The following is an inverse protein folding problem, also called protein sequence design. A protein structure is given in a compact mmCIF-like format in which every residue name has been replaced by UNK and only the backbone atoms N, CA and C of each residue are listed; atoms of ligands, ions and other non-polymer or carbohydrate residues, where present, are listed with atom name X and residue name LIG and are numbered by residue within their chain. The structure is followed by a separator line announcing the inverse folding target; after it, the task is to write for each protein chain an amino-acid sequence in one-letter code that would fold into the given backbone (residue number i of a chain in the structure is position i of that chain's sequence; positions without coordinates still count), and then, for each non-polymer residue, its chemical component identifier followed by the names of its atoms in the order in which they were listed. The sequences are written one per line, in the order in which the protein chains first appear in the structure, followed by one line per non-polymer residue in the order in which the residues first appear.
data_IF_963368428288
#
_entry.id   IF_963368428288
#
_cell.length_a   1.000
_cell.length_b   1.000
_cell.length_c   1.000
_cell.angle_alpha   90.00
_cell.angle_beta   90.00
_cell.angle_gamma   90.00
#
_symmetry.space_group_name_H-M   'P 1'
#
loop_
_entity.id
_entity.type
_entity.pdbx_description
1 polymer ?
#
# COMPACT_ATOMS: atom_id res chain seq x y z
N UNK A 1 15.79 -37.98 23.74
CA UNK A 1 14.64 -37.38 22.71
C UNK A 1 13.88 -37.73 21.64
N UNK A 2 12.43 -38.51 22.08
CA UNK A 2 12.26 -39.07 20.50
C UNK A 2 11.16 -38.75 19.84
N UNK A 3 11.43 -38.28 18.28
CA UNK A 3 11.03 -37.68 17.43
C UNK A 3 9.71 -38.26 17.35
N UNK A 4 8.05 -38.36 17.34
CA UNK A 4 7.00 -38.67 17.04
C UNK A 4 6.61 -38.93 15.43
N UNK A 5 7.01 -39.80 14.76
CA UNK A 5 6.69 -40.01 13.33
C UNK A 5 4.90 -39.81 13.21
N UNK A 6 5.27 -38.08 12.49
CA UNK A 6 3.91 -37.37 12.00
C UNK A 6 3.26 -38.41 10.80
N UNK A 7 2.50 -39.00 10.71
CA UNK A 7 1.94 -39.55 9.27
C UNK A 7 0.80 -38.76 9.16
N UNK A 8 1.28 -38.04 7.99
CA UNK A 8 0.05 -37.52 7.17
C UNK A 8 -0.28 -38.11 6.23
N UNK A 9 -1.34 -38.48 6.22
CA UNK A 9 -2.48 -39.60 5.10
C UNK A 9 -2.40 -38.94 3.63
N UNK A 10 -2.01 -39.62 2.71
CA UNK A 10 -1.03 -38.97 1.72
C UNK A 10 -2.52 -38.77 0.59
N UNK A 11 -3.04 -37.77 0.59
CA UNK A 11 -3.49 -36.90 -0.45
C UNK A 11 -2.26 -35.97 -1.41
N UNK A 12 -1.90 -36.28 -2.84
CA UNK A 12 -0.51 -35.97 -3.45
C UNK A 12 -0.67 -35.03 -3.38
N UNK A 13 -0.43 -33.95 -2.30
CA UNK A 13 -0.26 -32.27 -2.62
C UNK A 13 1.50 -31.95 -3.50
N UNK A 14 0.61 -31.59 -4.62
CA UNK A 14 2.46 -31.06 -5.51
C UNK A 14 2.70 -30.14 -4.84
N UNK A 15 3.78 -29.03 -5.12
CA UNK A 15 3.63 -28.21 -4.39
C UNK A 15 4.11 -27.36 -6.07
N UNK A 16 3.59 -26.50 -5.85
CA UNK A 16 3.26 -25.51 -7.05
C UNK A 16 3.63 -24.08 -6.56
N UNK A 17 4.38 -23.73 -7.53
CA UNK A 17 4.77 -21.92 -7.24
C UNK A 17 3.40 -21.22 -8.03
N UNK A 18 3.31 -20.44 -6.83
CA UNK A 18 1.89 -19.55 -7.00
C UNK A 18 2.17 -18.09 -8.20
N UNK A 19 1.30 -18.00 -8.93
CA UNK A 19 0.93 -16.86 -9.62
C UNK A 19 1.56 -15.53 -8.68
N UNK A 20 1.98 -14.45 -9.49
CA UNK A 20 2.58 -13.22 -8.66
C UNK A 20 1.51 -12.53 -7.58
N UNK A 21 0.05 -12.40 -8.83
CA UNK A 21 -0.82 -11.64 -8.42
C UNK A 21 -1.48 -12.27 -7.28
N UNK A 22 -2.16 -13.74 -7.09
CA UNK A 22 -1.91 -14.99 -6.00
C UNK A 22 -1.09 -14.41 -4.96
N UNK A 23 0.34 -14.54 -4.56
CA UNK A 23 0.70 -13.60 -3.55
C UNK A 23 0.62 -12.20 -3.38
N UNK A 24 0.58 -11.71 -4.68
CA UNK A 24 -0.32 -9.98 -3.51
C UNK A 24 -1.38 -10.20 -3.30
N UNK A 25 -2.66 -11.07 -3.58
CA UNK A 25 -3.42 -11.02 -2.81
C UNK A 25 -3.51 -11.47 -1.08
N UNK A 26 -3.05 -12.69 -1.34
CA UNK A 26 -2.53 -13.49 0.27
C UNK A 26 -1.91 -12.37 0.74
N UNK A 27 -0.55 -11.28 0.34
CA UNK A 27 0.23 -10.29 0.85
C UNK A 27 -0.81 -9.19 1.24
N UNK A 28 -1.51 -9.06 0.74
CA UNK A 28 -2.95 -8.44 0.87
C UNK A 28 -3.89 -8.16 1.60
N UNK A 29 -4.43 -9.44 1.98
CA UNK A 29 -5.44 -10.35 3.13
C UNK A 29 -4.55 -9.64 4.47
N UNK A 30 -3.30 -9.89 4.55
CA UNK A 30 -2.80 -9.76 5.47
C UNK A 30 -2.58 -8.29 6.46
N UNK A 31 -2.99 -6.91 5.15
CA UNK A 31 -2.87 -5.29 5.40
C UNK A 31 -4.75 -4.96 4.83
N UNK A 32 -5.33 -5.47 4.57
CA UNK A 32 -6.57 -5.10 4.05
C UNK A 32 -7.63 -5.92 4.51
N UNK A 33 -7.72 -6.59 5.67
CA UNK A 33 -8.70 -7.30 6.48
C UNK A 33 -9.55 -6.59 6.69
N UNK A 34 -9.50 -5.06 7.48
CA UNK A 34 -10.66 -4.89 7.67
C UNK A 34 -10.64 -3.49 7.11
N UNK A 35 -11.25 -2.07 6.82
CA UNK A 35 -11.26 -0.58 6.13
C UNK A 35 -10.46 0.05 7.15
N UNK A 36 -10.75 -0.42 8.61
CA UNK A 36 -9.48 0.28 9.79
C UNK A 36 -8.42 -0.12 9.45
N UNK A 37 -7.99 -1.48 8.71
CA UNK A 37 -6.45 -1.44 8.99
C UNK A 37 -5.85 -0.68 7.46
N UNK A 38 -6.80 -0.58 6.61
CA UNK A 38 -6.45 0.41 4.81
C UNK A 38 -6.55 1.95 5.51
N UNK A 39 -7.28 2.36 6.54
CA UNK A 39 -7.48 3.35 6.91
C UNK A 39 -6.59 3.99 7.86
N UNK A 40 -5.56 3.00 9.00
CA UNK A 40 -4.78 3.31 9.66
C UNK A 40 -3.25 2.68 8.91
N UNK A 41 -3.26 2.54 7.85
CA UNK A 41 -1.99 2.41 6.77
C UNK A 41 -1.65 3.81 6.28
N UNK A 42 -3.26 4.28 5.77
CA UNK A 42 -3.01 5.35 5.08
C UNK A 42 -3.16 7.00 5.70
N UNK A 43 -3.46 6.96 7.03
CA UNK A 43 -3.23 7.73 8.08
C UNK A 43 -1.72 7.67 8.63
N UNK A 44 -0.72 6.83 8.66
CA UNK A 44 0.65 6.68 9.38
C UNK A 44 0.84 7.05 8.22
N UNK A 45 0.72 6.79 6.42
CA UNK A 45 2.04 7.45 5.62
C UNK A 45 1.73 9.15 5.37
N UNK A 46 0.22 9.66 6.05
CA UNK A 46 -0.49 11.04 5.46
C UNK A 46 0.54 11.82 6.67
N UNK A 47 0.97 10.91 8.13
CA UNK A 47 1.70 11.71 9.31
C UNK A 47 3.40 11.64 8.71
N UNK A 48 3.55 10.53 8.58
CA UNK A 48 5.18 10.12 7.89
C UNK A 48 5.12 11.70 6.80
N UNK A 49 4.23 11.73 5.94
CA UNK A 49 4.35 13.05 5.02
C UNK A 49 4.41 13.99 5.78
N UNK A 50 4.19 14.27 6.78
CA UNK A 50 4.61 15.94 7.22
C UNK A 50 2.81 16.18 7.76
N UNK A 51 1.83 15.76 7.14
CA UNK A 51 0.60 16.37 6.60
C UNK A 51 0.35 16.76 9.07
N UNK A 52 -0.67 18.12 8.30
CA UNK A 52 -0.90 18.91 9.97
C UNK A 52 -2.45 18.83 9.79
N UNK A 53 -2.94 18.05 8.25
CA UNK A 53 -4.45 18.31 7.97
C UNK A 53 -4.49 16.66 7.47
N UNK A 54 -5.71 15.94 8.07
CA UNK A 54 -5.88 14.82 6.92
C UNK A 54 -7.61 14.79 7.32
N UNK A 55 -8.12 14.89 6.15
CA UNK A 55 -9.07 14.57 6.14
C UNK A 55 -9.48 13.21 5.47
N UNK A 56 -10.93 12.49 5.93
CA UNK A 56 -11.19 10.82 5.92
C UNK A 56 -12.85 11.12 5.33
N UNK A 57 -13.17 10.59 4.60
CA UNK A 57 -14.58 10.49 4.03
C UNK A 57 -14.49 9.30 3.63
N UNK A 58 -15.70 8.18 4.99
CA UNK A 58 -16.03 7.27 4.44
C UNK A 58 -17.89 6.81 3.92
N UNK A 59 -17.66 5.72 3.02
CA UNK A 59 -18.83 5.85 2.57
C UNK A 59 -19.15 3.33 2.87
N UNK A 60 -20.49 3.96 3.80
CA UNK A 60 -20.74 2.22 4.57
C UNK A 60 -19.45 1.60 5.23
N UNK A 61 -19.12 2.63 6.05
CA UNK A 61 -17.94 2.68 6.84
C UNK A 61 -16.83 1.86 6.73
N UNK A 62 -16.48 2.35 5.14
CA UNK A 62 -15.61 2.31 4.12
C UNK A 62 -15.43 1.02 3.80
N UNK A 63 -16.48 0.46 3.60
CA UNK A 63 -16.92 -1.02 2.76
C UNK A 63 -17.20 -0.32 1.17
N UNK A 64 -17.46 0.51 1.09
CA UNK A 64 -17.68 1.09 -0.45
C UNK A 64 -16.53 2.17 -0.99
N UNK A 65 -16.27 2.71 0.52
CA UNK A 65 -15.38 4.11 -0.20
C UNK A 65 -14.20 4.37 1.45
N UNK A 66 -13.13 4.55 0.97
CA UNK A 66 -12.35 5.23 2.08
C UNK A 66 -11.59 6.31 1.14
N UNK A 67 -11.83 7.43 1.15
CA UNK A 67 -11.41 8.91 0.49
C UNK A 67 -10.13 9.50 1.81
N UNK A 68 -9.42 9.42 1.49
CA UNK A 68 -7.97 10.34 2.80
C UNK A 68 -7.51 11.30 1.73
N UNK A 69 -7.53 12.75 2.47
CA UNK A 69 -6.68 13.70 1.79
C UNK A 69 -5.96 14.24 3.28
N UNK A 70 -5.04 14.52 2.12
CA UNK A 70 -3.83 15.39 3.44
C UNK A 70 -3.17 15.96 2.48
N UNK A 71 -2.35 17.49 3.81
CA UNK A 71 -1.74 18.15 2.72
C UNK A 71 -0.09 17.84 3.36
N UNK A 72 0.54 16.61 3.37
CA UNK A 72 1.51 16.45 3.32
C UNK A 72 2.57 16.91 2.47
N UNK A 73 4.32 16.67 2.40
CA UNK A 73 4.70 17.15 1.50
C UNK A 73 4.67 16.52 -0.11
N UNK A 74 4.11 15.43 -0.32
CA UNK A 74 3.28 14.86 -1.43
C UNK A 74 4.67 14.04 -1.99
N UNK A 75 4.15 13.65 -3.24
CA UNK A 75 5.26 12.45 -3.92
C UNK A 75 5.42 13.13 -5.14
N UNK A 76 7.13 12.70 -5.56
CA UNK A 76 7.31 13.14 -7.07
C UNK A 76 7.07 12.06 -8.08
N UNK A 77 7.16 12.37 -9.46
CA UNK A 77 6.66 11.20 -10.54
C UNK A 77 6.75 10.09 -10.41
N UNK A 78 7.70 9.92 -10.15
CA UNK A 78 8.95 8.41 -9.51
C UNK A 78 8.48 7.87 -8.77
N UNK A 79 7.87 8.41 -7.36
CA UNK A 79 7.85 8.00 -6.16
C UNK A 79 6.50 7.59 -6.01
N UNK A 80 5.18 8.44 -7.05
CA UNK A 80 4.09 8.40 -7.46
C UNK A 80 3.63 6.70 -7.93
N UNK A 81 4.63 6.87 -9.23
CA UNK A 81 4.71 5.42 -10.05
C UNK A 81 5.21 4.17 -9.23
N UNK A 82 6.10 4.83 -8.40
CA UNK A 82 6.75 3.37 -7.55
C UNK A 82 6.07 2.64 -6.43
N UNK A 83 5.28 4.11 -6.02
CA UNK A 83 4.12 3.55 -4.43
C UNK A 83 3.29 2.72 -4.40
N UNK A 84 2.82 2.27 -5.60
CA UNK A 84 2.15 1.14 -5.70
C UNK A 84 2.30 -0.18 -6.35
N UNK A 85 4.12 -0.33 -6.38
CA UNK A 85 5.15 -1.40 -6.48
C UNK A 85 4.97 -1.96 -5.37
N UNK A 86 5.15 -3.93 -5.16
CA UNK A 86 5.34 -4.27 -3.91
C UNK A 86 6.79 -4.36 -3.77
N UNK A 87 7.56 -4.22 -2.62
CA UNK A 87 8.92 -4.20 -1.55
C UNK A 87 9.59 -2.70 -2.02
N UNK A 88 8.50 -1.51 -2.80
CA UNK A 88 9.07 -0.52 -2.51
C UNK A 88 8.90 0.93 -1.44
N UNK A 89 10.20 0.98 -0.94
CA UNK A 89 9.80 2.11 0.46
C UNK A 89 11.00 2.97 -0.05
N UNK A 90 10.61 4.76 0.54
CA UNK A 90 11.26 5.34 0.72
C UNK A 90 11.71 5.28 2.26
N UNK A 91 11.52 4.76 3.19
CA UNK A 91 11.18 4.51 4.24
C UNK A 91 12.86 4.05 5.18
N UNK A 92 13.33 3.01 4.01
CA UNK A 92 14.81 1.89 4.77
C UNK A 92 15.66 1.97 3.23
N UNK A 93 16.99 2.62 3.60
CA UNK A 93 17.67 2.12 2.25
C UNK A 93 18.93 1.64 3.12
N UNK A 94 19.18 1.34 4.07
CA UNK A 94 20.10 0.19 4.58
C UNK A 94 19.92 -0.70 5.88
N UNK A 95 20.31 -1.37 5.91
CA UNK A 95 19.93 -2.57 7.34
C UNK A 95 20.23 -1.81 8.75
N UNK A 96 20.56 -0.73 8.45
CA UNK A 96 21.10 0.14 10.11
C UNK A 96 19.37 0.88 9.84
N UNK A 97 19.01 1.51 9.08
CA UNK A 97 17.49 1.94 9.02
C UNK A 97 16.32 1.21 10.02
N UNK A 98 16.52 -0.37 9.27
CA UNK A 98 15.89 -1.37 10.02
C UNK A 98 15.51 -1.31 11.63
N UNK A 99 17.30 -0.76 12.25
CA UNK A 99 16.80 -1.09 14.03
C UNK A 99 16.59 0.37 14.19
N UNK A 100 16.62 0.95 13.70
CA UNK A 100 16.59 2.77 14.10
C UNK A 100 15.10 3.46 13.42
N UNK A 101 13.90 2.57 13.16
CA UNK A 101 12.51 2.61 12.70
C UNK A 101 12.02 3.72 13.10
N UNK A 102 11.86 5.18 12.69
CA UNK A 102 11.07 6.09 13.84
C UNK A 102 9.78 6.75 12.77
N UNK A 103 9.60 5.82 11.80
CA UNK A 103 8.45 6.11 10.91
C UNK A 103 7.11 4.70 11.56
N UNK A 104 6.37 5.44 11.09
CA UNK A 104 5.02 4.44 11.65
C UNK A 104 4.49 3.21 10.79
N UNK A 105 5.11 3.51 9.55
CA UNK A 105 5.31 2.12 8.70
C UNK A 105 6.40 2.11 7.93
N UNK A 106 7.11 0.59 7.75
CA UNK A 106 8.25 0.57 6.97
C UNK A 106 8.34 -0.17 6.09
N UNK A 107 7.20 -1.30 5.83
CA UNK A 107 6.86 -2.15 4.87
C UNK A 107 7.01 -2.05 3.34
N UNK A 108 7.15 -1.10 3.15
CA UNK A 108 6.46 -0.72 1.61
C UNK A 108 5.36 -0.95 0.65
N UNK A 109 5.10 -1.90 1.64
CA UNK A 109 3.76 -2.85 0.73
C UNK A 109 2.48 -2.43 0.93
N UNK A 110 1.97 -1.30 1.39
CA UNK A 110 0.42 -1.11 1.77
C UNK A 110 -0.04 -0.27 0.93
N UNK A 111 0.35 0.53 0.34
CA UNK A 111 -0.17 1.04 -1.00
C UNK A 111 -0.42 -0.47 -2.27
N UNK A 112 0.47 -0.93 -2.15
CA UNK A 112 0.76 -1.89 -3.41
C UNK A 112 -0.55 -3.19 -2.82
N UNK A 113 -0.60 -3.09 -1.83
CA UNK A 113 -1.70 -4.41 -1.13
C UNK A 113 -3.01 -3.49 -1.82
N UNK A 114 -3.11 -2.65 -1.03
CA UNK A 114 -4.71 -2.25 -1.10
C UNK A 114 -5.30 -1.66 -2.60
N UNK A 115 -4.27 -1.62 -3.51
CA UNK A 115 -4.72 -1.41 -5.05
C UNK A 115 -4.65 -2.33 -5.83
N UNK A 116 -4.21 -3.52 -5.19
CA UNK A 116 -4.40 -5.01 -6.06
C UNK A 116 -5.61 -5.62 -5.85
N UNK A 117 -6.50 -5.24 -4.96
CA UNK A 117 -8.17 -5.63 -4.20
C UNK A 117 -8.86 -4.87 -4.20
N UNK A 118 -8.38 -3.12 -4.67
CA UNK A 118 -9.64 -2.30 -4.66
C UNK A 118 -9.76 -1.54 -6.41
N UNK A 119 -10.55 -0.79 -6.60
CA UNK A 119 -10.44 0.16 -7.45
C UNK A 119 -9.08 1.18 -6.90
N UNK A 120 -8.42 1.81 -7.11
CA UNK A 120 -7.15 2.24 -6.50
C UNK A 120 -6.83 3.63 -7.13
N UNK A 121 -6.69 5.08 -6.80
CA UNK A 121 -6.47 6.16 -7.08
C UNK A 121 -5.74 6.92 -5.62
N UNK A 122 -4.51 7.20 -6.84
CA UNK A 122 -3.81 8.30 -6.00
C UNK A 122 -3.42 9.51 -6.49
N UNK A 123 -3.98 10.76 -5.85
CA UNK A 123 -3.21 11.81 -6.18
C UNK A 123 -2.40 12.25 -5.55
N UNK A 124 -1.42 13.25 -6.09
CA UNK A 124 -0.10 13.53 -5.38
C UNK A 124 0.39 14.79 -6.28
N UNK A 125 1.04 15.81 -5.37
CA UNK A 125 1.35 16.56 -5.82
C UNK A 125 2.36 17.39 -4.50
N UNK A 126 3.92 17.64 -5.07
CA UNK A 126 4.80 18.57 -4.27
C UNK A 126 4.44 19.53 -4.37
N UNK A 127 5.16 20.94 -3.54
CA UNK A 127 4.68 22.41 -3.46
C UNK A 127 5.32 23.12 -4.60
N UNK A 128 6.23 22.66 -5.12
CA UNK A 128 7.06 22.98 -6.22
C UNK A 128 6.38 22.65 -7.45
N UNK A 129 5.40 21.38 -7.81
CA UNK A 129 5.11 20.72 -8.89
C UNK A 129 3.77 21.82 -9.25
N UNK A 130 4.06 22.03 -10.87
CA UNK A 130 2.71 22.72 -11.44
C UNK A 130 1.56 21.55 -11.58
N UNK A 131 1.55 20.53 -11.61
CA UNK A 131 0.47 19.47 -11.67
C UNK A 131 0.78 18.89 -10.79
N UNK A 132 -0.13 17.79 -10.74
CA UNK A 132 -0.35 16.27 -9.57
C UNK A 132 -0.31 15.39 -10.66
N UNK A 133 0.59 14.57 -10.07
CA UNK A 133 0.26 13.19 -10.59
C UNK A 133 -0.94 12.22 -9.94
N UNK A 134 -1.27 11.61 -10.88
CA UNK A 134 -2.36 11.13 -10.86
C UNK A 134 -2.48 9.44 -11.25
N UNK A 135 -2.10 8.30 -10.38
CA UNK A 135 -1.57 7.02 -10.66
C UNK A 135 -3.08 6.23 -10.19
N UNK A 136 -4.02 5.74 -11.07
CA UNK A 136 -5.25 4.86 -11.00
C UNK A 136 -4.62 2.93 -11.49
N UNK A 137 -5.09 1.97 -10.53
CA UNK A 137 -5.42 0.64 -10.56
C UNK A 137 -6.55 0.40 -10.72
N UNK A 138 -6.88 -0.65 -11.82
CA UNK A 138 -8.50 -0.81 -12.09
C UNK A 138 -8.20 -2.59 -12.82
N UNK A 139 -8.53 -3.43 -12.13
CA UNK A 139 -8.34 -4.81 -12.46
C UNK A 139 -6.97 -4.89 -12.88
N UNK A 140 -5.91 -5.02 -12.33
CA UNK A 140 -4.51 -5.23 -12.59
C UNK A 140 -3.50 -4.11 -13.58
N UNK A 141 -4.44 -3.10 -14.09
CA UNK A 141 -4.17 -2.10 -15.11
C UNK A 141 -3.58 -0.84 -14.07
N UNK A 142 -2.44 -0.45 -14.72
CA UNK A 142 -1.74 0.84 -14.13
C UNK A 142 -1.58 1.66 -14.96
N UNK A 143 -2.43 3.26 -14.71
CA UNK A 143 -2.40 4.51 -15.41
C UNK A 143 -1.98 5.17 -14.70
N UNK A 144 -1.25 6.52 -15.50
CA UNK A 144 -0.46 7.42 -15.00
C UNK A 144 -0.68 8.52 -15.60
N UNK A 145 -0.94 9.48 -14.82
CA UNK A 145 -1.73 10.54 -16.02
C UNK A 145 -1.21 12.20 -14.93
N UNK A 146 -1.43 13.20 -15.74
CA UNK A 146 -0.98 14.42 -14.92
C UNK A 146 -2.00 15.41 -14.73
N UNK A 147 -2.86 15.95 -14.00
CA UNK A 147 -3.93 16.77 -13.73
C UNK A 147 -3.38 18.16 -13.03
N UNK A 148 -4.66 19.01 -12.74
CA UNK A 148 -4.88 19.48 -11.48
C UNK A 148 -5.28 18.58 -10.51
N UNK A 149 -4.20 18.95 -9.11
CA UNK A 149 -4.93 18.40 -8.19
C UNK A 149 -6.06 19.73 -7.48
N UNK A 150 -6.81 18.40 -6.69
CA UNK A 150 -8.10 19.23 -6.08
C UNK A 150 -7.29 20.39 -5.01
N UNK A 151 -7.51 21.29 -4.66
CA UNK A 151 -7.64 22.45 -3.88
C UNK A 151 -7.90 21.88 -2.79
#
# INVERSE_FOLDING_TARGET
MTISHIVLSSKSMTIVKLPQDIINKIAAGEVVERPASVLKECVENSLDAGASNIRIDLTEGGMKNIQITDNGHGMSVEDAEQATEPHTTSKIQSLEDLFSIQSFGFRGEALASISSVSQFSLTTRREEDSTATIVTMENGNKQITQGGAPV
#
